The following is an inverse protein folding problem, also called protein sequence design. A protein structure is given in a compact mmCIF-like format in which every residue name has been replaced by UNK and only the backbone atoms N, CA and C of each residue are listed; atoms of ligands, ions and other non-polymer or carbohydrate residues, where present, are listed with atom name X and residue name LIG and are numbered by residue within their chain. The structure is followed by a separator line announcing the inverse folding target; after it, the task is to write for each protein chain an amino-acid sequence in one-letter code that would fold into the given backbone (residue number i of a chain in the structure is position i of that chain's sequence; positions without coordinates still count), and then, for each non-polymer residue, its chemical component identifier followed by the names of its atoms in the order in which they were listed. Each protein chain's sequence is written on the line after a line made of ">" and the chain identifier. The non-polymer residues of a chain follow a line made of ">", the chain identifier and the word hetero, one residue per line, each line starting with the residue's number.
data_IF_899639420209
#
_entry.id   IF_899639420209
#
_cell.length_a   1.000
_cell.length_b   1.000
_cell.length_c   1.000
_cell.angle_alpha   90.00
_cell.angle_beta   90.00
_cell.angle_gamma   90.00
#
_symmetry.space_group_name_H-M   'P 1'
#
loop_
_entity.id
_entity.type
_entity.pdbx_description
1 polymer ?
#
# COMPACT_ATOMS: atom_id res chain seq x y z
N UNK A 1 -4.80 -13.35 -6.99
CA UNK A 1 -4.15 -13.53 -5.76
C UNK A 1 -2.36 -13.44 -5.91
N UNK A 2 -2.17 -14.63 -5.73
CA UNK A 2 -0.54 -14.74 -5.92
C UNK A 2 -0.01 -14.26 -7.40
N UNK A 3 -0.14 -13.38 -8.15
CA UNK A 3 0.13 -12.93 -9.86
C UNK A 3 1.29 -12.89 -9.87
N UNK A 4 2.71 -13.33 -9.34
CA UNK A 4 3.87 -13.46 -8.85
C UNK A 4 4.30 -15.09 -8.67
N UNK A 5 3.84 -15.94 -8.73
CA UNK A 5 3.99 -17.46 -7.96
C UNK A 5 4.74 -17.52 -6.76
N UNK A 6 4.70 -16.37 -5.61
CA UNK A 6 5.55 -16.14 -4.80
C UNK A 6 5.85 -17.60 -4.36
N UNK A 7 4.15 -18.36 -4.08
CA UNK A 7 4.37 -19.41 -2.92
C UNK A 7 5.33 -20.83 -3.31
N UNK A 8 5.62 -20.66 -4.70
CA UNK A 8 6.53 -21.76 -5.41
C UNK A 8 7.48 -21.22 -5.50
N UNK A 9 8.28 -19.85 -5.17
CA UNK A 9 9.96 -19.35 -4.84
C UNK A 9 10.55 -20.13 -3.84
N UNK A 10 11.14 -20.86 -4.15
CA UNK A 10 12.03 -21.44 -3.38
C UNK A 10 12.57 -20.36 -1.89
N UNK A 11 13.34 -19.00 -2.32
CA UNK A 11 14.32 -17.91 -1.97
C UNK A 11 12.99 -17.62 -0.61
N UNK A 12 11.85 -17.27 -1.44
CA UNK A 12 10.95 -17.20 -0.61
C UNK A 12 10.44 -17.90 0.73
N UNK A 13 10.43 -19.34 0.19
CA UNK A 13 9.71 -20.52 0.84
C UNK A 13 10.67 -19.95 2.69
N UNK A 14 12.10 -19.91 2.52
CA UNK A 14 13.11 -19.34 3.47
C UNK A 14 13.11 -18.25 4.42
N UNK A 15 12.50 -17.05 3.42
CA UNK A 15 12.43 -15.97 4.06
C UNK A 15 11.01 -16.06 5.49
N UNK A 16 9.76 -17.02 4.61
CA UNK A 16 8.45 -16.84 5.23
C UNK A 16 8.51 -17.78 6.43
N UNK A 17 9.43 -18.68 6.27
CA UNK A 17 10.04 -19.31 7.48
C UNK A 17 10.65 -19.06 8.72
N UNK A 18 11.18 -17.72 8.12
CA UNK A 18 11.99 -17.15 9.39
C UNK A 18 10.94 -16.16 10.18
N UNK A 19 9.91 -15.52 8.88
CA UNK A 19 9.18 -14.18 9.34
C UNK A 19 7.34 -14.82 9.43
N UNK A 20 7.14 -16.25 9.15
CA UNK A 20 5.95 -16.55 9.73
C UNK A 20 4.98 -15.54 9.39
N UNK A 21 5.50 -15.76 7.68
CA UNK A 21 4.70 -15.62 6.79
C UNK A 21 4.25 -16.35 5.38
N UNK A 22 4.11 -17.46 6.31
CA UNK A 22 4.15 -18.85 4.92
C UNK A 22 2.91 -18.56 4.02
N UNK A 23 1.79 -18.20 4.31
CA UNK A 23 0.57 -18.23 4.03
C UNK A 23 0.15 -16.95 3.08
N UNK A 24 0.61 -16.84 1.97
CA UNK A 24 0.85 -15.68 1.06
C UNK A 24 -1.17 -15.75 0.57
N UNK A 25 -1.43 -14.51 0.71
CA UNK A 25 -3.02 -14.05 0.44
C UNK A 25 -2.70 -13.58 -0.76
N UNK A 26 -2.11 -12.31 -0.84
CA UNK A 26 -2.22 -11.57 -2.17
C UNK A 26 -0.24 -11.12 -2.59
N UNK A 27 -0.11 -11.76 -3.31
CA UNK A 27 1.14 -10.83 -3.94
C UNK A 27 1.24 -10.56 -5.54
N UNK A 28 1.69 -9.28 -5.77
CA UNK A 28 2.07 -8.43 -7.15
C UNK A 28 2.94 -7.71 -6.80
N UNK A 29 4.08 -7.17 -8.31
CA UNK A 29 4.68 -6.54 -8.63
C UNK A 29 3.77 -4.89 -8.93
N UNK A 30 3.97 -4.05 -7.86
CA UNK A 30 3.14 -2.98 -8.16
C UNK A 30 4.22 -1.52 -7.74
N UNK A 31 3.58 -0.21 -7.82
CA UNK A 31 3.78 0.64 -8.07
C UNK A 31 3.83 1.34 -6.43
N UNK A 32 4.50 1.20 -6.15
CA UNK A 32 4.79 2.34 -4.29
C UNK A 32 5.84 3.30 -4.73
N UNK A 33 4.03 4.80 -3.85
CA UNK A 33 4.53 6.13 -4.43
C UNK A 33 5.39 6.86 -3.35
N UNK A 34 6.37 7.28 -3.71
CA UNK A 34 7.70 7.57 -3.50
C UNK A 34 7.35 9.20 -2.61
N UNK A 35 6.97 8.97 -0.78
CA UNK A 35 6.62 10.35 -0.23
C UNK A 35 7.22 11.43 -0.79
N UNK A 36 8.68 11.41 -0.62
CA UNK A 36 9.46 12.69 -1.24
C UNK A 36 8.74 13.69 -2.13
N UNK A 37 8.38 12.71 -3.45
CA UNK A 37 8.45 13.40 -4.70
C UNK A 37 6.85 12.61 -5.32
N UNK A 38 6.34 12.11 -5.29
CA UNK A 38 5.38 11.56 -6.00
C UNK A 38 5.63 10.29 -7.13
N UNK A 39 6.91 10.04 -7.00
CA UNK A 39 7.58 9.62 -8.46
C UNK A 39 7.13 7.77 -7.78
N UNK A 40 6.44 6.96 -8.91
CA UNK A 40 6.50 5.38 -8.65
C UNK A 40 7.61 4.40 -8.84
N UNK A 41 7.51 3.84 -7.49
CA UNK A 41 9.08 2.50 -7.17
C UNK A 41 8.31 1.39 -8.04
N UNK A 42 9.03 0.51 -8.60
CA UNK A 42 8.46 -1.12 -8.81
C UNK A 42 8.69 -1.76 -7.20
N UNK A 43 7.50 -2.59 -7.27
CA UNK A 43 8.72 -3.45 -5.43
C UNK A 43 7.22 -4.62 -5.35
N UNK A 44 7.63 -5.48 -5.37
CA UNK A 44 6.67 -6.48 -4.65
C UNK A 44 6.14 -6.40 -3.54
N UNK A 45 4.89 -6.09 -3.85
CA UNK A 45 3.87 -6.44 -2.64
C UNK A 45 3.47 -7.21 -2.31
N UNK A 46 3.56 -7.59 -0.57
CA UNK A 46 2.96 -9.08 -0.54
C UNK A 46 2.05 -9.26 0.83
N UNK A 47 0.99 -9.41 0.89
CA UNK A 47 -0.09 -9.78 1.97
C UNK A 47 0.03 -11.46 2.59
N UNK A 48 0.49 -11.09 4.01
CA UNK A 48 0.01 -12.62 4.59
C UNK A 48 -1.00 -13.13 5.14
N UNK A 49 -1.11 -13.90 5.82
CA UNK A 49 -1.75 -13.64 7.22
C UNK A 49 -1.62 -13.15 8.46
N UNK A 50 -0.94 -12.65 8.33
CA UNK A 50 0.10 -11.56 9.47
C UNK A 50 0.04 -10.62 9.06
N UNK A 51 0.85 -10.06 7.71
CA UNK A 51 1.49 -8.86 7.70
C UNK A 51 1.47 -8.41 6.10
N UNK A 52 1.36 -7.17 6.08
CA UNK A 52 1.45 -6.38 4.80
C UNK A 52 3.37 -6.38 4.85
N UNK A 53 3.96 -7.01 3.31
CA UNK A 53 5.26 -6.61 3.63
C UNK A 53 5.76 -6.11 1.75
N UNK A 54 6.59 -5.29 1.83
CA UNK A 54 7.05 -4.74 1.01
C UNK A 54 8.41 -5.05 0.58
N UNK A 55 9.15 -5.62 -0.48
CA UNK A 55 9.84 -6.07 -0.75
C UNK A 55 10.67 -5.56 -1.99
N UNK A 56 11.95 -6.13 -2.05
CA UNK A 56 12.14 -5.48 -3.96
C UNK A 56 12.10 -6.83 -4.74
N UNK A 57 11.56 -6.82 -5.35
CA UNK A 57 11.10 -7.35 -6.60
C UNK A 57 11.41 -8.30 -7.09
N UNK A 58 13.56 -7.87 -7.37
CA UNK A 58 14.23 -8.63 -7.87
C UNK A 58 15.02 -9.68 -7.02
N UNK A 59 15.53 -9.12 -5.67
CA UNK A 59 16.15 -9.63 -4.86
C UNK A 59 15.68 -10.73 -3.66
N UNK A 60 14.16 -9.91 -3.55
CA UNK A 60 13.14 -10.91 -2.77
C UNK A 60 13.72 -9.97 -1.32
N UNK A 61 14.52 -8.81 -1.43
CA UNK A 61 14.95 -7.96 0.13
C UNK A 61 13.62 -7.57 0.50
N UNK A 62 13.49 -8.00 2.50
CA UNK A 62 12.42 -7.37 2.99
C UNK A 62 12.89 -6.04 3.04
N UNK A 63 11.90 -4.91 2.39
CA UNK A 63 12.19 -3.60 3.06
C UNK A 63 11.15 -3.28 4.37
N UNK A 64 10.38 -3.91 4.28
CA UNK A 64 9.31 -3.34 5.07
C UNK A 64 8.38 -4.94 5.05
N UNK A 65 7.86 -4.90 6.58
CA UNK A 65 7.21 -5.94 6.88
C UNK A 65 6.00 -4.99 8.29
N UNK A 66 4.69 -4.83 7.88
CA UNK A 66 3.91 -4.04 8.92
C UNK A 66 3.25 -5.22 9.02
N UNK A 67 3.07 -5.88 10.97
CA UNK A 67 1.71 -6.21 11.13
C UNK A 67 0.77 -5.73 10.82
N UNK A 68 -0.88 -6.41 10.40
CA UNK A 68 -1.80 -6.39 10.19
C UNK A 68 -2.45 -5.79 11.56
N UNK A 69 -1.65 -5.68 12.56
CA UNK A 69 -2.48 -5.25 13.65
C UNK A 69 -1.91 -3.83 13.87
N UNK A 70 -0.90 -3.34 13.24
CA UNK A 70 -0.35 -1.88 13.13
C UNK A 70 -1.25 -1.08 11.92
N UNK A 71 -1.94 -1.99 11.06
CA UNK A 71 -2.91 -1.22 9.86
C UNK A 71 -4.33 -0.51 10.53
N UNK A 72 -4.20 0.51 10.61
CA UNK A 72 -5.49 0.95 11.77
C UNK A 72 -6.50 1.35 10.55
N UNK A 73 -6.67 2.05 9.24
CA UNK A 73 -7.16 2.39 8.14
C UNK A 73 -6.93 2.38 6.96
N UNK A 74 -7.52 2.37 5.97
CA UNK A 74 -7.63 1.97 4.40
C UNK A 74 -8.23 3.12 3.84
N UNK A 75 -7.26 4.17 3.23
CA UNK A 75 -7.94 5.42 2.33
C UNK A 75 -8.06 5.46 1.19
N UNK A 76 -8.68 5.59 0.24
CA UNK A 76 -9.08 5.18 -1.01
C UNK A 76 -9.69 6.98 -1.75
N UNK A 77 -9.28 7.17 -3.04
CA UNK A 77 -10.26 8.34 -3.73
C UNK A 77 -11.49 7.43 -4.15
N UNK A 78 -12.30 8.58 -4.54
CA UNK A 78 -13.76 8.15 -5.38
C UNK A 78 -13.59 7.87 -6.86
N UNK A 79 -12.18 7.48 -7.37
CA UNK A 79 -12.25 8.17 -8.51
C UNK A 79 -11.55 6.88 -9.28
N UNK A 80 -11.43 6.56 -10.40
CA UNK A 80 -10.62 5.19 -11.26
C UNK A 80 -8.94 5.47 -11.21
N UNK A 81 -8.39 5.97 -9.93
CA UNK A 81 -7.01 6.25 -10.16
C UNK A 81 -6.20 4.97 -9.79
N UNK A 82 -6.37 3.76 -9.47
CA UNK A 82 -5.99 2.54 -8.29
C UNK A 82 -4.78 2.94 -7.80
N UNK A 83 -5.15 3.63 -6.62
CA UNK A 83 -4.54 4.72 -5.77
C UNK A 83 -5.17 4.21 -4.42
N UNK A 84 -4.43 3.33 -3.46
CA UNK A 84 -4.64 3.42 -2.18
C UNK A 84 -3.55 3.90 -1.30
N UNK A 85 -4.24 4.22 0.02
CA UNK A 85 -3.00 4.61 1.38
C UNK A 85 -3.08 3.51 2.70
N UNK A 86 -2.92 2.87 2.85
CA UNK A 86 -2.30 1.93 4.11
C UNK A 86 -2.08 2.90 5.27
N UNK A 87 -2.74 3.43 5.91
CA UNK A 87 -2.33 4.18 7.24
C UNK A 87 -1.95 3.18 8.62
N UNK A 88 -0.89 3.12 9.37
CA UNK A 88 -0.04 2.66 9.98
C UNK A 88 0.08 3.41 11.42
N UNK A 89 0.20 2.46 11.96
CA UNK A 89 0.62 3.09 13.47
C UNK A 89 1.84 3.27 14.07
N UNK A 90 2.22 4.24 14.46
CA UNK A 90 3.77 4.36 14.68
C UNK A 90 4.32 3.23 15.67
N UNK A 91 5.27 2.31 14.56
CA UNK A 91 6.09 0.52 16.03
C UNK A 91 7.25 1.40 15.48
N UNK A 92 8.29 0.28 16.12
CA UNK A 92 9.62 0.24 15.88
C UNK A 92 9.94 0.39 14.71
N UNK A 93 9.16 -0.78 13.71
CA UNK A 93 9.27 -1.30 12.49
C UNK A 93 8.45 0.06 11.68
N UNK A 94 7.65 0.66 11.91
CA UNK A 94 7.21 1.49 11.08
C UNK A 94 7.71 3.34 11.18
N UNK A 95 8.26 3.66 12.92
CA UNK A 95 8.33 4.77 13.19
C UNK A 95 9.33 6.53 12.42
N UNK A 96 9.65 5.96 11.89
CA UNK A 96 10.57 6.82 10.95
C UNK A 96 9.81 6.89 9.13
N UNK A 97 8.61 6.18 9.10
CA UNK A 97 8.25 5.97 7.69
C UNK A 97 6.55 6.57 7.50
N UNK A 98 5.58 5.94 8.32
CA UNK A 98 4.53 6.51 8.43
C UNK A 98 3.67 5.77 7.31
N UNK A 99 2.81 6.10 6.75
CA UNK A 99 2.00 5.84 6.04
C UNK A 99 2.23 5.10 4.54
N UNK A 100 2.00 4.21 4.25
CA UNK A 100 2.19 4.15 2.59
C UNK A 100 1.21 4.38 1.29
N UNK A 101 1.15 4.80 -0.06
CA UNK A 101 0.77 5.44 -1.32
C UNK A 101 1.19 4.06 -1.74
N UNK A 102 -0.04 3.40 -2.50
CA UNK A 102 0.27 2.34 -3.63
C UNK A 102 -0.26 2.45 -5.04
N UNK A 103 0.03 2.53 -6.03
CA UNK A 103 -1.00 2.80 -7.23
C UNK A 103 -0.99 1.06 -7.72
N UNK A 104 -2.11 0.10 -8.34
CA UNK A 104 -1.76 -0.83 -8.74
C UNK A 104 -3.43 -1.34 -9.54
N UNK A 105 -3.79 -2.37 -10.24
CA UNK A 105 -5.13 -2.18 -10.99
C UNK A 105 -5.73 -2.99 -10.56
N UNK A 106 -5.28 -3.92 -9.24
CA UNK A 106 -5.46 -4.88 -8.19
C UNK A 106 -6.16 -4.07 -6.77
N UNK A 107 -6.47 -2.54 -7.19
CA UNK A 107 -6.78 -2.05 -5.74
C UNK A 107 -7.74 -2.64 -4.25
N UNK A 108 -8.70 -3.37 -5.59
CA UNK A 108 -10.15 -3.72 -4.98
C UNK A 108 -9.51 -4.98 -4.06
N UNK A 109 -9.13 -5.61 -5.02
CA UNK A 109 -9.08 -6.69 -4.36
C UNK A 109 -7.68 -7.11 -2.92
N UNK A 110 -6.83 -5.98 -3.03
CA UNK A 110 -5.40 -5.93 -2.34
C UNK A 110 -6.40 -4.88 -0.84
N UNK A 111 -7.69 -4.34 -0.94
CA UNK A 111 -7.82 -3.85 -0.17
C UNK A 111 -9.25 -4.72 0.96
N UNK A 112 -10.09 -5.72 -0.11
CA UNK A 112 -10.91 -6.55 0.80
C UNK A 112 -10.32 -7.49 1.49
N UNK A 113 -8.82 -7.75 0.48
CA UNK A 113 -8.48 -9.27 1.35
C UNK A 113 -7.30 -8.48 3.06
N UNK A 114 -7.00 -7.43 2.99
CA UNK A 114 -6.04 -6.80 3.52
C UNK A 114 -7.26 -6.71 4.42
N UNK A 115 -8.34 -5.96 4.67
CA UNK A 115 -9.55 -5.79 5.49
C UNK A 115 -9.56 -7.07 6.49
N UNK A 116 -10.36 -8.41 5.72
CA UNK A 116 -10.18 -9.38 5.92
C UNK A 116 -8.90 -10.00 6.95
N UNK A 117 -7.74 -9.62 6.98
CA UNK A 117 -6.49 -10.01 7.14
C UNK A 117 -6.73 -9.22 8.63
N UNK A 118 -6.84 -7.88 8.35
CA UNK A 118 -6.59 -6.79 9.73
C UNK A 118 -8.18 -7.35 10.94
N UNK A 119 -8.94 -7.35 10.43
CA UNK A 119 -10.09 -8.21 10.60
C UNK A 119 -10.14 -9.49 11.94
N UNK A 120 -9.12 -10.51 10.79
CA UNK A 120 -8.75 -11.48 11.31
C UNK A 120 -7.77 -11.47 12.88
N UNK A 121 -6.98 -10.80 12.35
CA UNK A 121 -5.55 -10.33 13.57
C UNK A 121 -6.01 -9.41 14.75
N UNK A 122 -6.75 -8.50 14.60
CA UNK A 122 -7.10 -7.54 15.61
C UNK A 122 -8.89 -7.87 16.39
N UNK A 123 -9.63 -8.99 15.78
CA UNK A 123 -11.00 -8.74 16.41
C UNK A 123 -11.69 -7.65 15.33
N UNK A 124 -11.43 -6.66 14.83
CA UNK A 124 -12.04 -5.56 14.41
C UNK A 124 -11.29 -5.31 12.97
N UNK A 125 -12.39 -4.69 12.77
CA UNK A 125 -11.93 -4.75 11.04
C UNK A 125 -11.06 -2.60 10.96
N UNK A 126 -10.20 -2.60 9.92
CA UNK A 126 -9.66 -1.24 9.85
C UNK A 126 -10.81 -0.40 9.43
N UNK A 127 -10.46 1.01 9.24
CA UNK A 127 -11.20 2.18 8.70
C UNK A 127 -11.31 2.28 7.47
N UNK A 128 -12.34 2.04 6.53
CA UNK A 128 -12.67 2.54 5.24
C UNK A 128 -12.89 3.90 4.93
N UNK A 129 -11.94 4.87 4.65
CA UNK A 129 -11.92 6.08 4.47
C UNK A 129 -11.86 6.21 2.67
N UNK A 130 -12.85 7.12 2.43
CA UNK A 130 -13.06 7.15 0.71
C UNK A 130 -13.75 8.55 0.63
N UNK A 131 -12.68 9.16 0.26
CA UNK A 131 -12.51 11.13 0.15
C UNK A 131 -11.49 11.44 -0.81
N UNK A 132 -11.58 12.71 -1.19
CA UNK A 132 -11.50 13.57 -2.78
C UNK A 132 -9.91 14.27 -1.80
N UNK A 133 -10.18 14.69 -0.23
CA UNK A 133 -8.84 14.51 0.24
C UNK A 133 -8.55 14.23 1.56
N UNK A 134 -7.38 13.85 2.07
CA UNK A 134 -7.76 13.32 3.47
C UNK A 134 -5.64 13.46 3.67
N UNK A 135 -5.59 13.41 5.18
CA UNK A 135 -3.95 13.41 5.56
C UNK A 135 -3.18 11.92 5.34
N UNK A 136 -2.10 12.08 5.21
CA UNK A 136 -1.31 10.63 5.62
C UNK A 136 0.20 11.38 6.03
N UNK A 137 0.21 10.43 7.22
CA UNK A 137 1.51 10.46 7.92
C UNK A 137 2.93 10.11 7.03
N UNK A 138 3.70 11.05 6.90
CA UNK A 138 5.02 10.72 5.79
C UNK A 138 6.09 10.40 7.04
N UNK A 139 6.12 9.91 8.42
CA UNK A 139 6.97 9.94 9.54
C UNK A 139 7.48 11.50 9.86
N UNK A 140 7.72 12.10 9.32
CA UNK A 140 8.65 13.23 9.19
C UNK A 140 7.22 14.72 9.74
N UNK A 141 6.12 14.40 8.59
CA UNK A 141 5.63 15.09 8.40
C UNK A 141 3.53 14.49 7.86
N UNK A 142 3.07 15.35 8.22
CA UNK A 142 1.46 15.25 7.87
C UNK A 142 1.64 15.73 6.68
N UNK A 143 1.18 14.95 5.10
CA UNK A 143 0.68 15.76 3.99
C UNK A 143 -1.00 15.35 3.53
N UNK A 144 -1.12 16.70 3.28
CA UNK A 144 -2.47 16.36 2.86
C UNK A 144 -2.57 15.90 1.53
N UNK A 145 -3.29 14.73 1.24
CA UNK A 145 -3.27 13.79 -0.39
C UNK A 145 -4.55 14.78 -0.62
N UNK A 146 -4.41 15.15 -1.97
CA UNK A 146 -5.72 15.90 -2.61
C UNK A 146 -5.72 15.03 -4.02
N UNK A 147 -6.77 14.91 -4.65
CA UNK A 147 -7.32 14.06 -5.94
C UNK A 147 -8.34 15.19 -6.46
N UNK A 148 -7.86 15.73 -7.92
CA UNK A 148 -8.31 16.39 -8.63
C UNK A 148 -8.87 15.44 -10.05
N UNK A 149 -9.45 15.73 -10.49
CA UNK A 149 -10.01 15.51 -11.67
C UNK A 149 -10.10 16.49 -12.73
N UNK A 150 -9.41 16.54 -13.45
CA UNK A 150 -9.29 17.43 -14.67
C UNK A 150 -10.09 17.35 -15.84
N UNK A 151 -11.33 17.09 -15.87
CA UNK A 151 -12.82 17.47 -16.42
C UNK A 151 -13.19 15.28 -17.01
N UNK A 152 -14.05 15.51 -17.75
CA UNK A 152 -14.98 14.47 -18.14
C UNK A 152 -13.73 13.72 -19.26
N UNK A 153 -12.54 13.22 -19.35
CA UNK A 153 -12.25 12.09 -19.78
C UNK A 153 -11.95 11.41 -18.96
N UNK A 154 -12.07 9.79 -19.82
CA UNK A 154 -12.44 8.32 -18.97
C UNK A 154 -10.36 8.63 -18.76
N UNK A 155 -10.21 8.50 -17.66
CA UNK A 155 -8.49 8.64 -17.31
C UNK A 155 -8.06 6.92 -17.61
N UNK A 156 -7.11 7.05 -18.83
CA UNK A 156 -6.88 5.80 -19.26
C UNK A 156 -5.55 5.49 -18.07
N UNK A 157 -5.94 4.11 -17.67
CA UNK A 157 -5.29 3.74 -16.56
C UNK A 157 -3.55 3.47 -16.98
N UNK A 158 -3.16 4.83 -16.22
CA UNK A 158 -1.29 5.35 -16.36
C UNK A 158 -1.22 6.47 -16.52
N UNK A 159 -2.69 7.07 -16.51
CA UNK A 159 -2.16 8.75 -16.44
C UNK A 159 -2.42 9.90 -15.61
N UNK A 160 -2.53 9.14 -14.21
CA UNK A 160 -2.71 9.58 -12.60
C UNK A 160 -1.36 10.42 -12.80
N UNK A 161 -1.17 11.71 -12.38
CA UNK A 161 -0.02 12.41 -11.96
C UNK A 161 -0.10 12.78 -10.76
N UNK A 162 1.34 12.63 -9.81
CA UNK A 162 1.28 13.15 -8.88
C UNK A 162 2.19 13.82 -8.38
N UNK A 163 1.94 14.96 -7.61
CA UNK A 163 3.13 16.03 -7.65
C UNK A 163 3.29 16.53 -5.98
N UNK A 164 4.26 16.78 -5.57
CA UNK A 164 4.43 17.23 -3.99
C UNK A 164 4.59 18.52 -4.01
N UNK A 165 4.34 19.45 -3.38
CA UNK A 165 4.45 21.02 -3.12
C UNK A 165 4.61 20.85 -1.65
N UNK A 166 5.25 20.69 -0.93
CA UNK A 166 5.60 21.39 0.59
C UNK A 166 4.71 20.05 1.25
N UNK A 167 3.69 20.30 1.95
CA UNK A 167 3.09 19.39 2.96
C UNK A 167 1.56 19.01 2.00
N UNK A 168 1.67 19.05 0.86
CA UNK A 168 0.26 18.99 -0.01
C UNK A 168 1.07 17.94 -1.04
N UNK A 169 0.13 16.57 -1.42
CA UNK A 169 0.69 15.69 -2.56
C UNK A 169 -0.72 15.48 -3.48
N UNK A 170 -0.69 16.41 -4.26
CA UNK A 170 -2.06 16.42 -5.49
C UNK A 170 -1.45 15.72 -6.99
N UNK A 171 -2.48 14.29 -6.18
CA UNK A 171 -3.18 13.57 -7.41
C UNK A 171 -4.24 14.21 -8.43
N UNK A 172 -2.83 14.01 -10.09
CA UNK A 172 -4.22 14.94 -11.19
C UNK A 172 -4.60 13.88 -12.12
N UNK A 173 -5.81 13.59 -11.78
CA UNK A 173 -6.75 12.47 -12.92
C UNK A 173 -6.81 13.03 -14.45
#
# INVERSE_FOLDING_TARGET
>A
GDYVRLRHNVKWKKIAAETGDQYVVFADIINKIARASGKCLQTLFVVSTSAMLVMDHRTLQIKYRIPATDIFRISLSPFMDDLAVFHVRSSEATRKKGDFLFETGHVIEIVTKLYLVIQNATGKPPEVNVATEFEANFGKENVVLAFKCAGLSEVQPGQVKIYRRGNRMEVVL
#
